data_IF_321997735957
#
_entry.id   IF_321997735957
#
_cell.length_a   1.000
_cell.length_b   1.000
_cell.length_c   1.000
_cell.angle_alpha   90.00
_cell.angle_beta   90.00
_cell.angle_gamma   90.00
#
_symmetry.space_group_name_H-M   'P 1'
#
loop_
_entity.id
_entity.type
_entity.pdbx_description
1 polymer ?
#
# COMPACT_ATOMS: atom_id res chain seq x y z
N UNK A 1 -15.47 24.04 0.34
CA UNK A 1 -14.15 22.97 1.07
C UNK A 1 -12.97 23.28 1.12
N UNK A 2 -12.46 22.87 2.49
CA UNK A 2 -11.05 22.77 3.01
C UNK A 2 -10.41 21.87 2.61
N UNK A 3 -9.31 21.83 2.19
CA UNK A 3 -8.34 20.57 2.30
C UNK A 3 -8.02 20.03 3.42
N UNK A 4 -7.47 18.99 3.44
CA UNK A 4 -7.36 17.80 4.59
C UNK A 4 -5.57 18.69 5.83
N UNK A 5 -4.82 19.39 5.23
CA UNK A 5 -4.40 20.01 5.57
C UNK A 5 -4.62 21.10 6.58
N UNK A 6 -5.60 22.42 5.79
CA UNK A 6 -6.39 23.31 6.99
C UNK A 6 -6.92 22.68 7.57
N UNK A 7 -8.01 21.53 7.69
CA UNK A 7 -8.54 20.81 8.30
C UNK A 7 -7.43 20.02 9.93
N UNK A 8 -6.29 19.87 8.76
CA UNK A 8 -5.47 19.34 10.05
C UNK A 8 -4.58 20.51 11.31
N UNK A 9 -5.10 21.53 10.12
CA UNK A 9 -4.09 22.88 10.84
C UNK A 9 -5.47 23.36 12.34
N UNK A 10 -6.79 22.99 11.89
CA UNK A 10 -7.48 23.44 13.01
C UNK A 10 -7.83 22.47 14.00
N UNK A 11 -7.91 21.37 14.10
CA UNK A 11 -7.02 20.50 14.65
C UNK A 11 -6.48 19.77 15.51
N UNK A 12 -5.45 20.90 15.19
CA UNK A 12 -3.96 20.89 15.69
C UNK A 12 -3.39 19.39 15.71
N UNK A 13 -4.00 18.28 14.54
CA UNK A 13 -4.26 16.83 14.33
C UNK A 13 -2.96 16.44 13.39
N UNK A 14 -2.63 17.66 12.01
CA UNK A 14 -1.38 17.31 11.17
C UNK A 14 -0.64 18.52 11.13
N UNK A 15 0.90 18.27 11.61
CA UNK A 15 1.54 19.08 11.97
C UNK A 15 3.11 18.76 10.95
N UNK A 16 2.76 19.60 10.02
CA UNK A 16 4.14 19.88 9.00
C UNK A 16 5.58 20.34 9.32
N UNK A 17 5.25 21.49 9.95
CA UNK A 17 6.46 21.96 10.46
C UNK A 17 6.90 21.42 11.66
N UNK A 18 6.86 20.86 12.66
CA UNK A 18 7.29 19.66 13.50
C UNK A 18 7.82 18.89 12.54
N UNK A 19 7.30 18.12 11.37
CA UNK A 19 8.10 16.98 11.00
C UNK A 19 9.13 17.67 9.93
N UNK A 20 9.08 19.02 9.35
CA UNK A 20 10.37 19.35 8.77
C UNK A 20 11.13 19.37 9.79
N UNK A 21 11.39 19.76 11.29
CA UNK A 21 11.99 20.23 12.59
C UNK A 21 12.72 19.27 12.69
N UNK A 22 11.67 17.77 12.78
CA UNK A 22 12.32 16.48 12.95
C UNK A 22 13.27 16.09 12.08
N UNK A 23 12.86 16.52 10.62
CA UNK A 23 13.53 15.17 9.70
C UNK A 23 13.98 16.18 8.52
N UNK A 24 12.58 16.75 7.55
CA UNK A 24 12.87 17.79 6.81
C UNK A 24 11.34 17.57 6.03
N UNK A 25 11.37 17.94 4.66
CA UNK A 25 10.25 18.06 3.96
C UNK A 25 9.66 16.75 3.15
N UNK A 26 8.08 16.54 3.09
CA UNK A 26 7.36 15.64 2.48
C UNK A 26 7.59 14.41 4.06
N UNK A 27 7.29 14.85 5.18
CA UNK A 27 7.02 14.28 6.23
C UNK A 27 5.80 14.84 7.06
N UNK A 28 5.45 14.19 8.05
CA UNK A 28 3.78 14.58 8.97
C UNK A 28 4.33 14.30 10.44
N UNK A 29 3.83 14.58 11.33
CA UNK A 29 3.38 14.14 12.67
C UNK A 29 2.16 14.71 12.71
N UNK A 30 1.50 13.47 12.97
CA UNK A 30 -0.11 13.16 13.32
C UNK A 30 0.01 13.19 15.03
N UNK A 31 -1.40 14.34 15.14
CA UNK A 31 -1.32 14.20 16.86
C UNK A 31 -3.31 13.69 17.27
N UNK A 32 -3.37 13.61 18.72
CA UNK A 32 -4.38 13.60 18.85
C UNK A 32 -5.45 12.73 18.18
N UNK A 33 -6.88 12.95 17.74
CA UNK A 33 -7.68 12.35 16.95
C UNK A 33 -7.63 11.72 15.40
N UNK A 34 -6.81 13.03 15.16
CA UNK A 34 -6.34 12.22 13.71
C UNK A 34 -5.06 11.26 13.33
N UNK A 35 -4.45 11.34 14.38
CA UNK A 35 -3.42 10.13 14.65
C UNK A 35 -4.48 8.94 14.78
N UNK A 36 -5.43 9.19 15.68
CA UNK A 36 -6.14 7.68 15.90
C UNK A 36 -7.11 7.22 14.85
N UNK A 37 -7.75 8.32 14.07
CA UNK A 37 -8.32 8.05 13.01
C UNK A 37 -7.83 7.05 11.55
N UNK A 38 -6.17 7.77 11.51
CA UNK A 38 -5.35 7.24 10.87
C UNK A 38 -4.80 5.66 11.03
N UNK A 39 -5.04 5.33 12.40
CA UNK A 39 -4.94 4.18 13.08
C UNK A 39 -6.12 3.30 12.77
N UNK A 40 -7.55 3.81 13.02
CA UNK A 40 -8.67 3.46 12.46
C UNK A 40 -8.98 3.05 11.85
N UNK A 41 -8.58 3.68 10.31
CA UNK A 41 -8.54 3.08 9.05
C UNK A 41 -7.63 1.90 8.44
N UNK A 42 -6.22 2.07 9.29
CA UNK A 42 -5.38 0.52 8.78
C UNK A 42 -5.92 -0.35 9.51
N UNK A 43 -6.12 -0.21 10.72
CA UNK A 43 -7.02 -0.95 11.16
C UNK A 43 -8.13 -2.10 10.91
N UNK A 44 -9.38 -1.10 10.49
CA UNK A 44 -10.44 -1.54 9.80
C UNK A 44 -9.85 -2.38 8.26
N UNK A 45 -8.78 -1.94 7.59
CA UNK A 45 -8.62 -2.79 6.74
C UNK A 45 -7.87 -4.01 6.63
N UNK A 46 -7.29 -4.36 7.89
CA UNK A 46 -6.84 -5.34 8.18
C UNK A 46 -7.49 -6.10 8.29
N UNK A 47 -8.71 -5.90 9.15
CA UNK A 47 -9.72 -6.74 9.71
C UNK A 47 -10.26 -7.18 8.93
N UNK A 48 -10.60 -6.35 7.76
CA UNK A 48 -11.61 -6.63 6.47
C UNK A 48 -10.73 -7.58 5.75
N UNK A 49 -9.80 -7.43 5.58
CA UNK A 49 -9.89 -8.06 4.41
C UNK A 49 -8.79 -9.80 5.03
N UNK A 50 -8.43 -9.67 6.38
CA UNK A 50 -7.98 -11.11 7.18
C UNK A 50 -9.37 -11.80 7.35
N UNK A 51 -10.65 -10.88 8.02
CA UNK A 51 -11.69 -11.96 8.46
C UNK A 51 -12.58 -11.98 6.90
N UNK A 52 -12.89 -11.27 6.19
CA UNK A 52 -13.71 -11.56 4.80
C UNK A 52 -13.28 -11.85 3.89
N UNK A 53 -11.76 -11.32 3.54
CA UNK A 53 -11.06 -12.01 2.18
C UNK A 53 -10.38 -12.90 1.89
N UNK A 54 -9.96 -13.76 3.37
CA UNK A 54 -9.59 -14.75 3.23
C UNK A 54 -7.72 -14.56 3.34
N UNK A 55 -7.16 -13.51 3.47
CA UNK A 55 -5.45 -12.85 3.51
C UNK A 55 -4.92 -13.12 5.00
N UNK A 56 -3.99 -13.97 4.92
CA UNK A 56 -3.20 -14.21 6.00
C UNK A 56 -2.26 -13.08 6.68
N UNK A 57 -2.64 -12.41 7.41
CA UNK A 57 -2.18 -10.94 8.55
C UNK A 57 -0.30 -11.87 8.90
N UNK A 58 0.88 -10.82 8.25
CA UNK A 58 2.12 -10.92 8.12
C UNK A 58 3.07 -9.74 8.45
N UNK A 59 3.75 -9.56 9.94
CA UNK A 59 4.22 -8.81 10.50
C UNK A 59 5.85 -8.84 9.52
N UNK A 60 5.94 -8.36 8.78
CA UNK A 60 7.77 -8.08 8.00
C UNK A 60 8.38 -7.40 8.02
N UNK A 61 9.77 -7.68 7.88
CA UNK A 61 10.57 -6.70 8.07
C UNK A 61 10.87 -5.12 7.17
N UNK A 62 11.32 -4.21 7.92
CA UNK A 62 11.02 -2.59 7.29
C UNK A 62 12.20 -2.28 6.14
N UNK A 63 13.38 -3.38 6.65
CA UNK A 63 14.63 -3.17 5.68
C UNK A 63 14.77 -4.56 4.94
N UNK A 64 15.30 -4.46 3.85
CA UNK A 64 15.62 -5.91 2.59
C UNK A 64 16.51 -5.66 2.75
N UNK A 65 17.02 -7.16 2.23
CA UNK A 65 18.19 -7.27 1.49
C UNK A 65 18.38 -6.68 -0.01
N UNK A 66 19.56 -7.28 -0.93
CA UNK A 66 19.70 -6.77 -2.18
C UNK A 66 18.96 -8.20 -2.75
N UNK A 67 18.97 -9.32 -2.44
CA UNK A 67 18.53 -9.72 -3.02
C UNK A 67 16.77 -10.07 -3.40
N UNK A 68 15.88 -9.53 -2.05
CA UNK A 68 14.91 -9.41 -2.16
C UNK A 68 14.24 -8.46 -2.85
N UNK A 69 14.69 -7.12 -3.29
CA UNK A 69 14.60 -5.78 -4.23
C UNK A 69 14.96 -6.35 -5.33
N UNK A 70 16.50 -7.29 -6.07
CA UNK A 70 15.86 -7.88 -7.14
C UNK A 70 14.70 -9.10 -7.41
N UNK A 71 14.21 -9.29 -6.79
CA UNK A 71 13.35 -10.58 -6.77
C UNK A 71 12.19 -9.75 -7.40
N UNK A 72 11.47 -8.59 -6.38
CA UNK A 72 10.32 -7.96 -6.94
C UNK A 72 10.59 -7.06 -8.01
N UNK A 73 12.15 -6.59 -8.21
CA UNK A 73 12.42 -5.98 -9.64
C UNK A 73 12.34 -4.21 -8.96
N UNK A 74 12.79 -3.94 -8.21
CA UNK A 74 12.93 -2.67 -8.13
C UNK A 74 14.39 -2.26 -8.02
N UNK A 75 15.74 -3.22 -8.18
CA UNK A 75 16.77 -3.77 -8.49
C UNK A 75 16.65 -4.63 -9.78
N UNK A 76 17.90 -4.10 -10.76
CA UNK A 76 19.10 -3.11 -10.80
C UNK A 76 18.34 -1.81 -10.82
N UNK A 77 17.14 -1.36 -11.71
CA UNK A 77 16.47 -0.13 -12.46
C UNK A 77 16.65 1.06 -11.23
N UNK A 78 15.82 0.23 -10.29
CA UNK A 78 15.15 1.54 -9.45
C UNK A 78 15.90 1.99 -8.53
N UNK A 79 17.09 1.87 -8.30
CA UNK A 79 17.72 1.80 -6.97
C UNK A 79 17.55 3.78 -6.54
N UNK A 80 17.55 4.18 -7.17
CA UNK A 80 17.73 5.66 -6.71
C UNK A 80 15.94 6.11 -5.90
N UNK A 81 14.98 5.46 -6.42
CA UNK A 81 13.56 5.42 -6.03
C UNK A 81 13.64 4.80 -4.09
N UNK A 82 14.75 4.69 -3.90
CA UNK A 82 14.70 3.89 -2.85
C UNK A 82 15.36 4.50 -1.25
N UNK A 83 15.34 4.62 -0.04
CA UNK A 83 16.34 4.65 1.17
C UNK A 83 17.38 4.14 1.16
N UNK A 84 18.30 4.11 1.25
CA UNK A 84 19.47 2.67 1.66
C UNK A 84 20.44 3.18 2.76
N UNK A 85 20.47 2.40 3.68
CA UNK A 85 21.57 2.54 4.61
C UNK A 85 22.94 2.40 4.45
N UNK A 86 22.97 2.59 5.12
CA UNK A 86 24.71 2.34 5.54
C UNK A 86 25.12 0.72 6.40
N UNK A 87 26.21 -0.11 5.46
CA UNK A 87 26.26 -1.36 6.03
C UNK A 87 26.66 -1.02 7.44
N UNK A 88 26.41 -1.91 8.91
CA UNK A 88 26.87 -2.21 10.00
C UNK A 88 28.02 -2.06 10.25
N UNK A 89 28.69 -1.84 11.07
CA UNK A 89 30.27 -1.96 11.34
C UNK A 89 30.26 -3.41 11.44
N UNK A 90 29.57 -4.42 12.48
CA UNK A 90 29.48 -5.79 12.98
C UNK A 90 29.19 -6.45 11.79
N UNK A 91 28.28 -6.14 10.36
CA UNK A 91 28.08 -6.44 9.60
C UNK A 91 28.41 -6.31 8.15
N UNK A 92 29.47 -5.60 8.04
CA UNK A 92 29.93 -4.85 6.56
C UNK A 92 29.82 -5.37 5.76
N UNK A 93 29.40 -6.63 5.31
CA UNK A 93 29.63 -7.55 4.04
C UNK A 93 28.38 -7.55 3.55
N UNK A 94 27.53 -7.52 4.87
CA UNK A 94 26.15 -8.59 4.78
C UNK A 94 24.77 -7.59 5.32
N UNK A 95 25.09 -6.22 5.38
CA UNK A 95 24.31 -5.43 5.71
C UNK A 95 23.72 -4.02 4.69
N UNK A 96 23.72 -4.39 3.56
CA UNK A 96 23.54 -3.85 2.55
C UNK A 96 22.09 -3.41 2.35
N UNK A 97 21.37 -2.88 3.27
CA UNK A 97 19.76 -2.76 3.22
C UNK A 97 19.13 -1.71 2.63
N UNK A 98 18.20 -1.79 2.04
CA UNK A 98 16.68 -0.25 2.28
C UNK A 98 15.78 -0.90 2.72
N UNK A 99 15.43 0.17 3.19
CA UNK A 99 13.81 0.60 3.33
C UNK A 99 12.73 0.35 2.09
N UNK A 100 11.78 -0.40 3.00
CA UNK A 100 11.07 -0.73 1.90
C UNK A 100 10.55 0.37 1.13
N UNK A 101 10.11 0.04 0.13
CA UNK A 101 8.60 1.17 -1.10
C UNK A 101 7.24 0.46 -1.11
N UNK A 102 7.19 -0.59 -0.38
CA UNK A 102 5.98 -1.09 -0.32
C UNK A 102 6.10 -2.94 0.78
N UNK A 103 4.88 -3.18 1.15
CA UNK A 103 5.03 -4.11 1.75
C UNK A 103 5.54 -5.82 0.48
N UNK A 104 4.29 -4.94 -0.56
CA UNK A 104 4.97 -6.15 -1.79
C UNK A 104 5.99 -6.57 -1.81
N UNK A 105 7.40 -5.95 -1.45
CA UNK A 105 8.91 -6.27 -1.36
C UNK A 105 8.77 -7.68 -0.76
N UNK A 106 9.11 -7.43 0.89
CA UNK A 106 9.07 -8.85 1.64
C UNK A 106 7.83 -9.79 1.56
N UNK A 107 6.53 -9.87 1.47
CA UNK A 107 5.71 -10.46 1.27
C UNK A 107 5.46 -11.02 0.08
N UNK A 108 6.10 -10.59 -1.41
CA UNK A 108 6.15 -11.58 -2.21
C UNK A 108 7.50 -12.34 -2.41
N UNK A 109 8.34 -11.72 -1.52
CA UNK A 109 9.69 -12.43 -1.58
C UNK A 109 9.71 -13.75 -0.34
N UNK A 110 8.55 -14.01 0.25
CA UNK A 110 8.50 -15.08 0.95
C UNK A 110 8.23 -16.10 0.71
N UNK A 111 7.89 -16.42 -0.89
CA UNK A 111 7.84 -17.71 -2.08
C UNK A 111 8.94 -17.97 -2.26
N UNK A 112 10.28 -17.08 -2.36
CA UNK A 112 11.49 -17.14 -2.75
C UNK A 112 12.09 -18.66 -3.13
N UNK A 113 12.37 -19.06 -3.62
CA UNK A 113 13.63 -20.27 -3.87
C UNK A 113 12.74 -21.44 -3.29
N UNK A 114 11.27 -21.60 -3.38
CA UNK A 114 10.52 -22.59 -3.23
C UNK A 114 9.49 -23.20 -4.19
N UNK A 115 8.80 -24.14 -3.63
CA UNK A 115 8.13 -25.08 -4.82
C UNK A 115 7.13 -25.32 -3.84
N UNK A 116 5.69 -25.05 -4.24
CA UNK A 116 4.84 -24.73 -3.88
C UNK A 116 3.80 -26.34 -4.54
N UNK A 117 3.19 -26.56 -3.13
CA UNK A 117 2.33 -27.70 -3.96
C UNK A 117 0.96 -27.16 -4.70
N UNK A 118 0.65 -27.24 -5.88
CA UNK A 118 -0.69 -26.95 -6.27
C UNK A 118 -1.84 -26.67 -5.30
N UNK A 119 -1.99 -27.28 -4.47
CA UNK A 119 -3.12 -27.43 -3.43
C UNK A 119 -3.20 -26.67 -2.70
N UNK A 120 -2.01 -26.20 -2.13
CA UNK A 120 -1.60 -25.11 -1.16
C UNK A 120 -2.12 -23.84 -1.67
N UNK A 121 -2.37 -23.62 -2.87
CA UNK A 121 -2.41 -22.43 -4.18
C UNK A 121 -4.48 -21.56 -4.13
N UNK A 122 -4.50 -20.37 -3.83
CA UNK A 122 -3.81 -19.10 -3.54
C UNK A 122 -3.09 -18.95 -2.15
N UNK A 123 -2.11 -18.97 -2.21
CA UNK A 123 -1.49 -18.40 -0.84
C UNK A 123 -1.58 -16.45 -1.14
N UNK A 124 -2.68 -16.05 -0.06
CA UNK A 124 -2.82 -14.37 0.39
C UNK A 124 -2.44 -14.22 1.41
N UNK A 125 -2.04 -13.04 1.23
CA UNK A 125 -0.88 -12.66 1.98
C UNK A 125 -1.35 -10.68 2.31
N UNK A 126 -1.84 -10.24 3.99
CA UNK A 126 -1.88 -8.89 3.88
C UNK A 126 -1.29 -8.37 4.90
N UNK A 127 -0.40 -7.00 4.77
CA UNK A 127 0.35 -6.37 5.89
C UNK A 127 -0.17 -4.94 6.11
N UNK A 128 0.23 -4.66 6.77
CA UNK A 128 0.56 -2.92 7.09
C UNK A 128 1.37 -2.47 7.73
N UNK A 129 2.02 -1.52 6.45
CA UNK A 129 3.62 -1.31 6.80
C UNK A 129 3.62 0.45 6.76
N UNK A 130 4.42 0.76 7.04
CA UNK A 130 5.56 2.34 6.75
C UNK A 130 6.19 2.05 5.54
N UNK A 131 6.20 3.02 4.43
CA UNK A 131 6.23 2.47 3.19
C UNK A 131 7.20 3.99 2.86
N UNK A 132 8.24 3.48 2.11
CA UNK A 132 9.41 4.68 2.25
C UNK A 132 9.89 4.63 0.68
N UNK A 133 9.82 5.73 0.29
CA UNK A 133 9.80 6.22 -1.26
C UNK A 133 10.91 7.64 -1.42
N UNK A 134 11.98 7.55 -1.82
CA UNK A 134 13.19 8.77 -2.01
C UNK A 134 12.34 10.12 -3.33
N UNK A 135 10.90 9.73 -3.60
CA UNK A 135 10.25 10.48 -4.33
C UNK A 135 10.84 11.17 -5.85
N UNK A 136 12.21 10.45 -6.09
CA UNK A 136 12.88 11.13 -7.13
C UNK A 136 12.26 11.77 -8.34
N UNK A 137 12.16 12.94 -8.64
CA UNK A 137 11.71 13.51 -9.88
C UNK A 137 10.66 14.32 -9.46
N UNK A 138 9.74 14.43 -8.23
CA UNK A 138 8.91 14.83 -8.32
C UNK A 138 8.77 16.36 -8.24
N UNK A 139 9.79 17.04 -8.56
CA UNK A 139 9.54 18.56 -7.86
C UNK A 139 8.88 19.43 -8.24
N UNK A 140 7.95 20.16 -7.40
CA UNK A 140 6.94 21.05 -7.67
C UNK A 140 5.32 20.40 -7.69
N UNK A 141 5.82 18.44 -7.45
CA UNK A 141 4.18 18.09 -7.60
C UNK A 141 3.76 17.44 -6.32
N UNK A 142 2.82 17.60 -6.15
CA UNK A 142 1.69 17.58 -4.78
C UNK A 142 2.78 17.73 -3.44
N UNK A 143 3.47 19.30 -3.55
CA UNK A 143 4.14 19.68 -3.00
C UNK A 143 3.51 20.27 -0.93
N UNK A 144 2.16 20.28 -1.28
CA UNK A 144 1.27 20.39 0.01
C UNK A 144 0.54 19.18 0.46
N UNK A 145 0.88 18.56 1.43
CA UNK A 145 -0.78 17.47 2.20
C UNK A 145 -0.03 16.60 1.83
N UNK A 146 -0.66 15.39 2.41
CA UNK A 146 -0.35 13.93 2.71
C UNK A 146 -0.26 13.15 1.58
N UNK A 147 -0.82 13.75 0.27
CA UNK A 147 -0.74 12.62 -0.91
C UNK A 147 0.55 12.16 -1.82
N UNK A 148 1.78 13.22 -1.50
CA UNK A 148 3.30 12.19 -1.76
C UNK A 148 4.08 12.83 -0.64
N UNK A 149 4.46 11.87 0.10
CA UNK A 149 5.17 11.52 1.19
C UNK A 149 6.43 10.91 0.94
N UNK A 150 7.77 11.16 1.64
CA UNK A 150 8.42 10.20 2.09
C UNK A 150 8.13 8.74 2.88
N UNK A 151 7.42 8.95 3.75
CA UNK A 151 6.96 7.98 4.57
C UNK A 151 5.44 8.15 4.52
N UNK A 152 4.71 7.04 4.18
CA UNK A 152 3.29 7.17 4.36
C UNK A 152 3.30 4.93 4.49
N UNK A 153 1.84 4.74 5.25
CA UNK A 153 1.46 4.05 5.75
C UNK A 153 0.72 2.99 4.28
N UNK A 154 0.58 1.87 4.60
CA UNK A 154 -0.29 1.06 3.34
C UNK A 154 -0.66 -0.11 3.89
N UNK A 155 -1.92 -0.21 3.99
CA UNK A 155 -2.34 -2.02 4.09
C UNK A 155 -2.24 -2.81 2.90
N UNK A 156 -1.38 -3.72 2.30
CA UNK A 156 -0.80 -4.16 1.05
C UNK A 156 -1.46 -5.95 1.32
N UNK A 157 -1.87 -6.26 0.07
CA UNK A 157 -2.49 -7.55 -0.76
C UNK A 157 -2.06 -8.01 -1.52
N UNK A 158 -1.34 -9.03 -1.06
CA UNK A 158 -0.35 -9.85 -2.15
C UNK A 158 -0.95 -11.43 -2.47
N UNK A 159 -0.97 -11.48 -3.87
CA UNK A 159 -1.32 -12.86 -3.83
C UNK A 159 -0.58 -13.51 -4.89
N UNK A 160 -0.14 -15.38 -4.36
CA UNK A 160 0.54 -16.54 -5.25
C UNK A 160 -0.38 -17.17 -5.51
N UNK A 161 -0.41 -17.28 -6.80
CA UNK A 161 -1.76 -18.64 -7.41
C UNK A 161 -1.14 -19.20 -8.77
N UNK A 162 -1.84 -19.77 -9.21
CA UNK A 162 -1.74 -20.71 -10.53
C UNK A 162 -1.83 -19.95 -11.40
N UNK A 163 -1.15 -19.99 -12.58
CA UNK A 163 -0.78 -19.58 -13.68
C UNK A 163 -2.33 -19.33 -14.34
N UNK A 164 -3.08 -19.91 -14.26
CA UNK A 164 -4.55 -20.09 -14.93
C UNK A 164 -5.47 -19.16 -14.16
N UNK A 165 -5.26 -18.97 -12.93
CA UNK A 165 -6.26 -18.23 -12.30
C UNK A 165 -5.56 -16.45 -11.75
N UNK A 166 -4.56 -16.50 -11.98
CA UNK A 166 -4.01 -14.91 -12.25
C UNK A 166 -5.10 -13.86 -12.67
N UNK A 167 -5.75 -13.80 -13.94
CA UNK A 167 -6.33 -13.02 -13.92
C UNK A 167 -7.77 -12.83 -13.37
N UNK A 168 -8.16 -13.71 -12.96
CA UNK A 168 -9.57 -13.80 -12.25
C UNK A 168 -9.15 -13.24 -10.89
N UNK A 169 -8.07 -13.86 -9.93
CA UNK A 169 -7.45 -13.41 -8.94
C UNK A 169 -7.59 -11.72 -9.14
N UNK A 170 -6.78 -10.89 -10.18
CA UNK A 170 -6.44 -9.23 -10.38
C UNK A 170 -8.16 -8.82 -10.38
N UNK A 171 -8.92 -9.57 -10.95
CA UNK A 171 -10.41 -8.65 -10.84
C UNK A 171 -11.07 -8.81 -9.10
N UNK A 172 -10.65 -10.21 -8.70
CA UNK A 172 -10.75 -10.15 -7.13
C UNK A 172 -10.36 -9.72 -6.05
N UNK A 173 -8.70 -9.21 -6.22
CA UNK A 173 -8.55 -8.37 -5.21
C UNK A 173 -8.72 -6.80 -5.74
N UNK A 174 -8.73 -6.68 -6.88
CA UNK A 174 -9.04 -5.49 -7.43
C UNK A 174 -10.73 -4.89 -6.57
N UNK A 175 -11.32 -6.29 -6.39
CA UNK A 175 -12.98 -5.92 -5.84
C UNK A 175 -12.34 -5.30 -4.36
N UNK A 176 -11.75 -6.44 -3.76
CA UNK A 176 -11.08 -6.32 -2.37
C UNK A 176 -10.87 -4.75 -2.11
N UNK A 177 -9.65 -4.27 -3.06
CA UNK A 177 -9.90 -2.61 -2.76
C UNK A 177 -10.44 -2.23 -2.86
N UNK A 178 -11.67 -2.18 -3.81
CA UNK A 178 -13.03 -1.30 -4.43
C UNK A 178 -13.73 -1.40 -3.22
N UNK A 179 -14.35 -2.57 -2.31
CA UNK A 179 -14.98 -2.81 -1.01
C UNK A 179 -14.40 -2.31 0.21
N UNK A 180 -13.41 -1.75 0.33
CA UNK A 180 -12.91 -0.66 1.59
C UNK A 180 -13.69 0.96 1.19
N UNK A 181 -13.07 1.10 -0.41
CA UNK A 181 -14.08 2.47 -0.27
C UNK A 181 -15.64 2.76 -0.38
N UNK A 182 -16.08 1.71 -1.03
CA UNK A 182 -17.26 1.19 -0.47
C UNK A 182 -17.81 1.44 0.66
N UNK A 183 -17.57 0.52 1.64
CA UNK A 183 -17.55 0.38 3.40
C UNK A 183 -17.52 1.85 3.96
N UNK A 184 -16.74 2.67 3.80
CA UNK A 184 -16.32 3.54 3.63
C UNK A 184 -17.07 5.12 3.35
N UNK A 185 -18.00 4.28 2.24
CA UNK A 185 -18.76 6.06 1.36
C UNK A 185 -18.05 6.80 0.44
N UNK A 186 -16.51 6.69 0.31
CA UNK A 186 -16.29 7.49 -0.55
C UNK A 186 -16.11 7.10 -2.01
N UNK A 187 -16.81 7.83 -3.10
CA UNK A 187 -16.78 8.09 -4.18
C UNK A 187 -15.44 7.83 -4.55
N UNK A 188 -15.19 6.67 -5.96
CA UNK A 188 -14.23 6.59 -6.83
C UNK A 188 -14.46 6.05 -7.99
N UNK A 189 -13.50 5.84 -8.91
CA UNK A 189 -13.40 5.12 -9.66
C UNK A 189 -12.29 4.48 -10.33
N UNK A 190 -12.18 3.11 -11.25
CA UNK A 190 -11.62 2.11 -11.46
C UNK A 190 -10.71 2.48 -12.85
N UNK A 191 -10.17 2.45 -13.48
CA UNK A 191 -9.09 2.72 -14.42
C UNK A 191 -8.08 1.99 -14.85
N UNK A 192 -8.47 1.29 -16.46
CA UNK A 192 -7.05 0.29 -16.41
C UNK A 192 -6.41 0.94 -17.16
N UNK A 193 -4.95 1.12 -16.48
CA UNK A 193 -4.06 1.91 -17.02
C UNK A 193 -3.69 1.30 -18.62
N UNK A 194 -3.64 2.24 -19.62
CA UNK A 194 -2.47 1.71 -20.88
C UNK A 194 -1.10 1.64 -20.82
N UNK A 195 -0.66 0.58 -21.53
CA UNK A 195 0.79 0.41 -22.18
C UNK A 195 1.78 1.06 -21.41
N UNK A 196 2.10 2.98 -21.52
CA UNK A 196 2.89 3.12 -21.09
C UNK A 196 2.69 4.22 -19.89
N UNK A 197 1.85 3.95 -19.25
CA UNK A 197 1.53 4.22 -17.86
C UNK A 197 1.81 3.03 -16.65
N UNK A 198 1.70 2.06 -17.31
CA UNK A 198 2.16 0.92 -16.92
C UNK A 198 3.66 0.86 -15.21
N UNK A 199 3.10 0.25 -14.18
CA UNK A 199 4.77 -0.15 -13.49
C UNK A 199 5.48 -1.26 -14.39
N UNK A 200 7.02 -1.12 -14.12
CA UNK A 200 7.67 -2.31 -14.63
C UNK A 200 7.80 -3.68 -14.48
N UNK A 201 6.93 -4.29 -13.37
CA UNK A 201 6.59 -5.22 -13.40
C UNK A 201 5.72 -5.91 -13.59
N UNK A 202 4.33 -4.75 -13.92
CA UNK A 202 2.69 -4.98 -14.30
C UNK A 202 2.71 -5.83 -15.48
N UNK A 203 2.02 -6.80 -15.97
CA UNK A 203 1.48 -6.82 -17.37
C UNK A 203 0.12 -5.73 -17.50
N UNK A 204 -0.37 -6.17 -16.31
CA UNK A 204 -2.13 -5.56 -16.16
C UNK A 204 -2.40 -4.69 -15.19
N UNK A 205 -2.55 -3.56 -14.86
CA UNK A 205 -2.64 -3.27 -13.69
C UNK A 205 -4.19 -1.76 -13.56
N UNK A 206 -4.68 -2.00 -12.51
CA UNK A 206 -5.78 -1.12 -12.30
C UNK A 206 -5.85 -0.10 -11.45
N UNK A 207 -5.78 0.93 -11.48
CA UNK A 207 -5.99 2.15 -10.20
C UNK A 207 -7.64 2.04 -9.41
N UNK A 208 -7.71 2.30 -8.87
CA UNK A 208 -8.44 3.05 -8.14
C UNK A 208 -8.02 4.51 -7.38
N UNK A 209 -8.93 5.20 -8.19
CA UNK A 209 -8.59 6.68 -7.79
C UNK A 209 -10.27 7.57 -6.81
N UNK A 210 -9.96 7.67 -6.21
CA UNK A 210 -10.51 8.26 -4.97
C UNK A 210 -11.04 9.83 -5.47
N UNK A 211 -12.33 10.96 -4.98
CA UNK A 211 -12.86 11.57 -4.79
C UNK A 211 -12.39 12.47 -4.04
N UNK A 212 -11.17 13.55 -4.35
CA UNK A 212 -10.81 14.74 -3.53
C UNK A 212 -11.17 16.14 -3.75
N UNK A 213 -12.36 16.28 -2.90
CA UNK A 213 -13.23 17.85 -2.81
C UNK A 213 -12.68 19.08 -3.27
N UNK A 214 -11.52 19.40 -2.36
CA UNK A 214 -10.54 20.59 -2.22
C UNK A 214 -9.77 20.55 -3.88
N UNK A 215 -9.90 18.89 -4.22
CA UNK A 215 -8.86 19.83 -5.78
C UNK A 215 -10.11 19.54 -6.72
N UNK A 216 -11.35 18.55 -6.49
CA UNK A 216 -12.05 19.06 -7.90
C UNK A 216 -12.44 17.52 -8.55
N UNK A 217 -10.96 16.37 -8.05
CA UNK A 217 -11.05 15.72 -9.11
C UNK A 217 -11.00 14.37 -8.11
N UNK A 218 -10.51 13.26 -9.26
CA UNK A 218 -9.97 11.88 -8.23
C UNK A 218 -8.56 11.78 -8.13
N UNK A 219 -7.64 11.20 -7.30
CA UNK A 219 -6.53 10.85 -7.18
C UNK A 219 -6.15 9.39 -6.73
N UNK A 220 -5.25 8.98 -7.77
CA UNK A 220 -4.87 7.34 -7.06
C UNK A 220 -5.03 7.33 -5.66
N UNK A 221 -5.60 6.13 -5.08
CA UNK A 221 -5.52 5.78 -3.84
C UNK A 221 -4.81 4.04 -3.92
N UNK A 222 -5.11 3.62 -4.65
CA UNK A 222 -4.65 2.03 -4.79
C UNK A 222 -4.08 1.39 -6.31
N UNK A 223 -2.98 0.62 -6.43
CA UNK A 223 -2.96 0.23 -8.05
C UNK A 223 -2.37 -1.32 -7.84
N UNK A 224 -3.76 -2.06 -8.15
CA UNK A 224 -3.79 -3.41 -8.23
C UNK A 224 -3.54 -4.08 -9.25
N UNK A 225 -2.17 -4.89 -9.10
CA UNK A 225 -1.55 -5.36 -10.47
C UNK A 225 -1.55 -6.83 -10.59
N UNK A 226 -1.68 -7.59 -11.81
CA UNK A 226 -1.15 -8.63 -12.27
C UNK A 226 0.49 -8.67 -12.83
N UNK A 227 1.48 -9.61 -12.69
CA UNK A 227 2.83 -9.33 -12.20
C UNK A 227 3.21 -10.66 -13.03
N UNK A 228 2.33 -11.70 -13.75
CA UNK A 228 2.84 -12.67 -14.04
C UNK A 228 3.51 -13.51 -13.53
N UNK A 229 4.74 -14.24 -14.19
CA UNK A 229 5.43 -15.00 -14.11
C UNK A 229 6.87 -13.97 -14.05
N UNK A 230 6.53 -12.94 -13.83
CA UNK A 230 7.68 -11.62 -13.97
C UNK A 230 8.66 -11.81 -12.50
N UNK A 231 8.21 -11.52 -11.25
CA UNK A 231 8.61 -11.45 -10.33
C UNK A 231 9.45 -12.79 -9.88
N UNK A 232 7.52 -14.02 -10.07
CA UNK A 232 8.01 -15.74 -9.93
C UNK A 232 9.47 -16.26 -10.42
N UNK A 233 9.81 -15.53 -12.36
CA UNK A 233 11.59 -15.95 -12.44
C UNK A 233 12.43 -15.61 -11.88
N UNK A 234 12.41 -14.15 -11.24
CA UNK A 234 13.42 -13.27 -10.57
C UNK A 234 13.50 -14.03 -9.27
N UNK A 235 12.59 -14.21 -8.22
CA UNK A 235 12.76 -15.33 -7.15
C UNK A 235 12.47 -16.52 -7.52
N UNK A 236 12.93 -17.02 -8.64
CA UNK A 236 12.80 -18.93 -8.79
C UNK A 236 12.11 -19.67 -8.24
N UNK A 237 10.35 -19.14 -7.48
CA UNK A 237 9.37 -19.27 -7.20
C UNK A 237 8.43 -20.10 -8.00
N UNK A 238 8.00 -21.54 -7.86
CA UNK A 238 7.26 -22.62 -8.41
C UNK A 238 6.44 -23.32 -7.92
N UNK A 239 5.25 -23.68 -8.47
CA UNK A 239 4.47 -25.13 -8.24
C UNK A 239 4.10 -26.06 -8.77
N UNK A 240 3.76 -26.95 -8.47
CA UNK A 240 3.81 -28.23 -8.90
C UNK A 240 2.55 -29.20 -8.08
N UNK A 241 1.63 -29.91 -9.09
CA UNK A 241 0.24 -30.22 -8.91
C UNK A 241 1.03 -31.60 -8.13
N UNK A 242 0.85 -32.84 -7.52
CA UNK A 242 1.48 -33.99 -7.29
C UNK A 242 1.61 -34.83 -8.39
N UNK A 243 0.91 -34.76 -9.73
CA UNK A 243 0.94 -35.97 -10.88
C UNK A 243 1.94 -35.52 -11.88
N UNK A 244 2.83 -33.89 -11.79
CA UNK A 244 3.63 -33.07 -12.15
C UNK A 244 5.01 -34.04 -12.38
N UNK A 245 5.75 -34.21 -13.04
CA UNK A 245 7.07 -34.31 -13.41
C UNK A 245 7.92 -33.25 -13.20
N UNK A 246 7.36 -31.67 -13.57
CA UNK A 246 7.82 -30.73 -13.72
C UNK A 246 7.39 -29.85 -13.07
N UNK A 247 8.20 -28.59 -12.79
CA UNK A 247 7.73 -27.70 -11.74
C UNK A 247 7.24 -26.52 -12.80
N UNK A 248 6.35 -25.48 -12.41
CA UNK A 248 6.51 -24.56 -13.26
C UNK A 248 6.30 -23.03 -12.47
N UNK A 249 6.32 -21.77 -12.68
CA UNK A 249 6.32 -20.44 -12.10
C UNK A 249 5.14 -20.38 -11.63
N UNK A 250 5.04 -19.67 -10.69
CA UNK A 250 3.77 -19.56 -10.36
C UNK A 250 3.15 -18.03 -10.91
N UNK A 251 2.06 -17.44 -10.22
CA UNK A 251 2.22 -16.05 -10.99
C UNK A 251 1.93 -15.44 -9.62
N UNK A 252 2.40 -13.58 -9.22
CA UNK A 252 2.12 -12.96 -8.77
C UNK A 252 0.80 -11.78 -8.50
N UNK A 253 0.78 -11.42 -7.86
CA UNK A 253 -0.27 -10.42 -7.53
C UNK A 253 -0.06 -9.25 -6.77
N UNK A 254 -0.35 -7.90 -6.41
CA UNK A 254 -0.45 -6.98 -5.27
C UNK A 254 -1.26 -5.84 -5.42
N UNK A 255 -1.73 -5.31 -4.92
CA UNK A 255 -2.79 -4.38 -4.60
C UNK A 255 -2.50 -3.51 -3.05
N UNK A 256 -3.05 -2.42 -3.65
CA UNK A 256 -3.49 -1.61 -2.16
C UNK A 256 -4.78 -1.73 -1.56
N UNK A 257 -4.74 -2.00 -0.68
CA UNK A 257 -6.11 -2.37 0.08
C UNK A 257 -6.63 -1.26 1.43
N UNK A 258 -5.87 -0.02 1.56
CA UNK A 258 -5.10 1.09 0.52
C UNK A 258 -4.15 1.82 1.24
N UNK A 259 -3.53 2.86 0.60
CA UNK A 259 -2.60 4.22 1.05
C UNK A 259 -3.34 5.12 2.25
N UNK A 260 -2.75 4.06 3.66
CA UNK A 260 -4.01 4.48 4.53
C UNK A 260 -3.54 6.32 4.49
N UNK A 261 -2.58 7.07 4.15
CA UNK A 261 -2.48 8.05 4.68
C UNK A 261 -3.03 9.07 3.06
N UNK A 262 -3.91 8.00 1.83
CA UNK A 262 -4.82 9.04 0.67
C UNK A 262 -5.71 8.85 0.99
N UNK A 263 -6.15 7.62 2.38
CA UNK A 263 -7.29 7.26 2.70
C UNK A 263 -7.92 8.25 3.92
N UNK A 264 -6.97 8.65 4.86
CA UNK A 264 -7.18 10.02 5.55
C UNK A 264 -7.58 10.89 4.73
N UNK A 265 -6.71 11.33 3.77
CA UNK A 265 -6.99 12.94 3.14
C UNK A 265 -8.48 12.62 2.23
N UNK A 266 -9.27 11.40 1.93
CA UNK A 266 -10.22 11.49 1.43
C UNK A 266 -11.44 11.60 1.98
N UNK A 267 -11.07 10.87 3.58
CA UNK A 267 -11.90 10.59 4.56
C UNK A 267 -12.47 12.24 4.69
N UNK A 268 -11.29 12.96 5.43
CA UNK A 268 -11.25 13.87 5.79
C UNK A 268 -12.20 14.87 5.20
N UNK A 269 -11.76 15.11 3.63
CA UNK A 269 -12.31 16.08 2.79
C UNK A 269 -13.62 16.08 2.66
N UNK A 270 -14.36 14.69 2.42
CA UNK A 270 -15.19 14.01 1.79
C UNK A 270 -16.28 14.17 3.22
N UNK A 271 -16.22 14.02 4.36
CA UNK A 271 -16.53 13.99 5.54
C UNK A 271 -16.33 14.96 6.80
N UNK A 272 -15.92 16.43 5.76
CA UNK A 272 -15.72 17.82 6.49
C UNK A 272 -17.27 18.45 6.93
N UNK A 273 -17.51 19.09 8.03
CA UNK A 273 -19.15 19.72 8.33
C UNK A 273 -18.18 21.14 8.08
N UNK A 274 -19.38 21.88 8.27
CA UNK A 274 -19.38 23.15 7.46
C UNK A 274 -18.84 24.12 8.83
N UNK A 275 -18.52 24.03 10.36
CA UNK A 275 -17.53 24.43 11.37
C UNK A 275 -16.08 23.67 11.37
N UNK A 276 -15.98 22.85 10.30
CA UNK A 276 -14.69 22.03 9.99
C UNK A 276 -14.60 20.54 10.85
N UNK A 277 -15.71 19.65 12.18
CA UNK A 277 -15.55 18.89 12.74
C UNK A 277 -15.51 17.94 11.28
N UNK A 278 -15.03 16.90 11.89
CA UNK A 278 -15.14 15.61 10.60
C UNK A 278 -15.87 14.57 11.19
N UNK A 279 -16.95 14.27 10.30
CA UNK A 279 -17.68 13.09 10.63
C UNK A 279 -16.70 11.80 10.49
N UNK A 280 -17.25 10.86 11.34
CA UNK A 280 -16.48 9.57 11.30
C UNK A 280 -17.61 8.68 10.53
N UNK A 281 -16.94 8.04 9.63
CA UNK A 281 -17.88 6.97 9.14
C UNK A 281 -18.45 5.74 9.48
N UNK A 282 -19.78 5.30 9.88
CA UNK A 282 -20.19 4.23 11.00
C UNK A 282 -18.89 3.24 10.77
N UNK A 283 -18.50 2.69 9.75
CA UNK A 283 -17.59 1.90 9.82
C UNK A 283 -16.42 2.00 10.62
N UNK A 284 -15.85 2.52 10.93
CA UNK A 284 -14.61 3.10 11.39
C UNK A 284 -15.71 3.46 13.44
N UNK A 285 -16.61 3.80 13.41
CA UNK A 285 -17.05 4.34 14.86
C UNK A 285 -16.48 2.89 15.76
N UNK A 286 -17.06 2.11 15.43
CA UNK A 286 -16.42 1.33 16.36
C UNK A 286 -14.45 1.07 16.98
N UNK A 287 -13.93 0.86 16.34
CA UNK A 287 -12.32 1.31 16.33
C UNK A 287 -12.29 2.93 16.87
N UNK A 288 -12.90 3.56 16.83
CA UNK A 288 -13.21 4.73 17.44
C UNK A 288 -14.16 5.30 18.71
N UNK A 289 -14.37 4.25 19.38
CA UNK A 289 -15.03 3.74 20.57
C UNK A 289 -16.36 4.31 20.56
N UNK A 290 -17.06 4.21 19.60
CA UNK A 290 -18.09 5.04 19.46
C UNK A 290 -18.42 6.38 18.98
N UNK A 291 -17.52 6.52 18.76
CA UNK A 291 -16.68 8.45 18.50
C UNK A 291 -17.36 8.69 16.89
N UNK A 292 -18.85 9.94 16.82
CA UNK A 292 -18.99 9.85 15.96
C UNK A 292 -18.55 11.42 14.93
N UNK A 293 -17.75 12.40 15.64
CA UNK A 293 -17.14 13.18 14.88
C UNK A 293 -15.78 13.43 15.71
N UNK A 294 -15.00 14.22 14.66
CA UNK A 294 -13.80 14.81 15.52
C UNK A 294 -13.49 16.54 15.42
N UNK A 295 -13.60 16.85 16.49
CA UNK A 295 -13.66 18.01 16.53
C UNK A 295 -14.73 18.92 17.59
#
# INVERSE_FOLDING_TARGET
>A
VRDHVTLGEMHGGLDFAAAVKLTGSRFVVMKGQLARLHRALAQFMLDLHTEQHGYSENYVPYLVNQDTLYGTGQLPKFAGDLFHTRPLEEEADSSNYALIPTAEVPLTNLVRDEIIDEDDLPIKMTAHTPCFRSEAGSYGRDTRGLIRMHQFDKVEMVQIVRPEDSMAALEEMTGHAEKVLQLLGLPYRKVALCTGDMGFSACKTYDLEVWVPAQNTYREISSCSNVWDFQARRMQARCRSKSDKKTRLVHTLNGSGLAVGRTLVALMENYQQADGRIEIPEILRPYMRGLEYIG
#
